data_IF_809881529253
#
_entry.id   IF_809881529253
#
_cell.length_a   1.000
_cell.length_b   1.000
_cell.length_c   1.000
_cell.angle_alpha   90.00
_cell.angle_beta   90.00
_cell.angle_gamma   90.00
#
_symmetry.space_group_name_H-M   'P 1'
#
loop_
_entity.id
_entity.type
_entity.pdbx_description
1 polymer ?
#
# COMPACT_ATOMS: atom_id res chain seq x y z
N UNK A 1 6.32 -40.27 -43.63
CA UNK A 1 7.96 -40.90 -43.47
C UNK A 1 8.92 -40.32 -42.55
N UNK A 2 8.92 -40.06 -41.94
CA UNK A 2 11.35 -40.63 -42.10
C UNK A 2 11.85 -39.52 -42.79
N UNK A 3 13.02 -39.86 -41.41
CA UNK A 3 13.86 -40.99 -41.12
C UNK A 3 14.69 -40.48 -40.12
N UNK A 4 15.22 -41.10 -39.27
CA UNK A 4 16.44 -41.03 -38.54
C UNK A 4 17.65 -39.98 -39.02
N UNK A 5 18.67 -39.75 -38.46
CA UNK A 5 19.47 -39.97 -37.20
C UNK A 5 20.87 -39.91 -37.38
N UNK A 6 21.89 -40.26 -36.25
CA UNK A 6 23.05 -40.09 -36.63
C UNK A 6 23.77 -38.82 -37.11
N UNK A 7 25.16 -38.55 -36.84
CA UNK A 7 25.99 -39.10 -35.30
C UNK A 7 27.51 -38.33 -35.61
N UNK A 8 28.37 -37.79 -34.56
CA UNK A 8 29.75 -38.20 -34.58
C UNK A 8 30.26 -37.04 -35.19
N UNK A 9 31.03 -36.12 -34.98
CA UNK A 9 33.18 -35.82 -34.50
C UNK A 9 33.66 -35.54 -35.85
N UNK A 10 34.37 -34.65 -34.94
CA UNK A 10 35.76 -33.58 -35.65
C UNK A 10 35.82 -32.43 -34.88
N UNK A 11 36.99 -32.45 -33.91
CA UNK A 11 38.67 -32.08 -34.19
C UNK A 11 39.33 -31.79 -35.64
N UNK A 12 39.58 -30.66 -35.56
CA UNK A 12 41.26 -29.93 -34.66
C UNK A 12 41.40 -28.57 -35.21
N UNK A 13 41.56 -27.70 -34.91
CA UNK A 13 42.75 -27.14 -33.63
C UNK A 13 42.74 -25.75 -32.92
N UNK A 14 43.11 -25.43 -32.02
CA UNK A 14 42.85 -23.89 -31.36
C UNK A 14 43.87 -23.51 -29.81
N UNK A 15 45.08 -24.26 -29.59
CA UNK A 15 45.43 -24.03 -28.23
C UNK A 15 45.41 -22.60 -28.57
N UNK A 16 45.86 -22.09 -27.21
CA UNK A 16 46.83 -20.85 -26.97
C UNK A 16 47.28 -21.24 -25.41
N UNK A 17 48.17 -21.36 -24.91
CA UNK A 17 48.45 -21.26 -23.47
C UNK A 17 48.59 -20.39 -22.54
N UNK A 18 47.76 -19.57 -21.52
CA UNK A 18 48.07 -18.86 -20.86
C UNK A 18 48.18 -19.13 -19.35
N UNK A 19 48.97 -20.01 -18.80
CA UNK A 19 49.37 -20.16 -17.52
C UNK A 19 50.06 -19.28 -16.80
N UNK A 20 49.07 -18.51 -16.29
CA UNK A 20 50.02 -17.01 -15.04
C UNK A 20 49.44 -17.01 -13.76
N UNK A 21 50.21 -17.86 -13.06
CA UNK A 21 50.31 -17.19 -11.68
C UNK A 21 50.46 -16.39 -10.85
N UNK A 22 49.10 -16.13 -9.76
CA UNK A 22 49.36 -14.71 -9.17
C UNK A 22 49.30 -12.89 -9.59
N UNK A 23 47.76 -12.85 -9.46
CA UNK A 23 47.12 -11.85 -8.31
C UNK A 23 45.83 -11.58 -8.10
N UNK A 24 45.54 -11.89 -6.29
CA UNK A 24 44.48 -11.93 -5.87
C UNK A 24 43.76 -10.86 -6.12
N UNK A 25 44.29 -9.99 -6.27
CA UNK A 25 43.78 -7.90 -6.27
C UNK A 25 43.16 -8.00 -7.36
N UNK A 26 43.59 -8.38 -8.63
CA UNK A 26 42.78 -8.15 -9.92
C UNK A 26 41.36 -8.24 -10.10
N UNK A 27 40.84 -9.42 -9.43
CA UNK A 27 39.69 -9.99 -9.43
C UNK A 27 38.23 -8.88 -8.26
N UNK A 28 39.20 -9.01 -7.29
CA UNK A 28 38.65 -8.20 -6.01
C UNK A 28 37.90 -6.92 -6.63
N UNK A 29 39.15 -6.14 -7.44
CA UNK A 29 39.06 -4.53 -8.11
C UNK A 29 37.77 -4.85 -8.72
N UNK A 30 37.94 -5.99 -9.74
CA UNK A 30 36.75 -5.72 -10.81
C UNK A 30 35.91 -6.08 -10.58
N UNK A 31 35.13 -7.15 -9.67
CA UNK A 31 33.94 -6.57 -8.87
C UNK A 31 33.63 -5.44 -7.84
N UNK A 32 34.30 -5.27 -7.59
CA UNK A 32 34.07 -3.44 -6.53
C UNK A 32 33.88 -2.70 -7.79
N UNK A 33 34.63 -2.38 -8.74
CA UNK A 33 33.77 -1.15 -9.67
C UNK A 33 32.51 -2.10 -10.70
N UNK A 34 31.88 -2.96 -10.57
CA UNK A 34 31.02 -3.11 -11.28
C UNK A 34 29.91 -3.14 -10.50
N UNK A 35 30.32 -3.15 -9.07
CA UNK A 35 28.86 -3.27 -8.06
C UNK A 35 29.20 -1.58 -7.97
N UNK A 36 30.64 -0.42 -8.18
CA UNK A 36 29.81 0.69 -7.68
C UNK A 36 29.07 1.20 -9.23
N UNK A 37 29.41 0.52 -10.30
CA UNK A 37 28.50 1.03 -11.71
C UNK A 37 27.34 0.63 -11.53
N UNK A 38 26.94 -0.29 -10.92
CA UNK A 38 25.77 -1.09 -10.66
C UNK A 38 24.63 -0.17 -9.71
N UNK A 39 25.31 -0.11 -8.67
CA UNK A 39 25.00 1.06 -7.68
C UNK A 39 24.63 2.12 -8.26
N UNK A 40 25.50 3.20 -8.87
CA UNK A 40 25.49 4.39 -9.83
C UNK A 40 24.11 4.02 -11.23
N UNK A 41 24.21 3.08 -11.93
CA UNK A 41 23.09 2.88 -12.38
C UNK A 41 21.79 2.63 -12.21
N UNK A 42 21.75 1.73 -11.03
CA UNK A 42 20.31 2.00 -10.03
C UNK A 42 20.10 3.16 -9.57
N UNK A 43 21.29 3.97 -9.24
CA UNK A 43 20.95 5.52 -8.52
C UNK A 43 20.29 6.30 -9.07
N UNK A 44 20.70 6.69 -10.71
CA UNK A 44 20.38 7.41 -11.90
C UNK A 44 18.94 7.33 -12.21
N UNK A 45 18.52 5.68 -12.83
CA UNK A 45 17.05 4.86 -12.72
C UNK A 45 16.31 5.04 -11.88
N UNK A 46 16.78 5.10 -10.49
CA UNK A 46 15.92 5.59 -9.55
C UNK A 46 15.36 6.82 -9.53
N UNK A 47 16.40 7.71 -9.71
CA UNK A 47 15.77 9.40 -9.97
C UNK A 47 15.20 9.55 -11.24
N UNK A 48 15.84 9.15 -12.17
CA UNK A 48 14.72 9.42 -13.66
C UNK A 48 13.76 8.48 -13.46
N UNK A 49 13.58 7.27 -12.70
CA UNK A 49 12.15 7.11 -12.32
C UNK A 49 10.88 7.78 -11.61
N UNK A 50 11.58 8.20 -10.34
CA UNK A 50 10.68 9.41 -9.51
C UNK A 50 10.37 10.74 -10.33
N UNK A 51 11.41 11.17 -11.12
CA UNK A 51 11.18 12.41 -12.15
C UNK A 51 10.13 12.36 -12.82
N UNK A 52 9.88 11.13 -13.76
CA UNK A 52 9.07 10.84 -14.46
C UNK A 52 7.72 10.69 -14.02
N UNK A 53 7.24 9.92 -12.63
CA UNK A 53 6.12 9.79 -11.87
C UNK A 53 5.99 11.21 -11.22
N UNK A 54 7.10 12.30 -10.86
CA UNK A 54 6.53 13.16 -10.87
C UNK A 54 5.84 14.06 -12.32
N UNK A 55 6.72 14.07 -12.80
CA UNK A 55 5.87 14.93 -14.55
C UNK A 55 4.95 13.98 -14.39
N UNK A 56 4.39 12.81 -15.04
CA UNK A 56 3.21 12.37 -15.32
C UNK A 56 2.37 12.77 -14.56
N UNK A 57 2.25 12.66 -12.91
CA UNK A 57 1.25 12.73 -12.17
C UNK A 57 0.91 14.00 -12.25
N UNK A 58 1.80 15.16 -12.76
CA UNK A 58 1.60 16.50 -12.47
C UNK A 58 0.64 17.41 -13.93
N UNK A 59 0.71 16.33 -14.78
CA UNK A 59 0.02 16.32 -16.08
C UNK A 59 -1.55 16.08 -16.16
N UNK A 60 -2.18 14.88 -14.68
CA UNK A 60 -3.06 14.89 -14.72
C UNK A 60 -3.83 15.61 -13.60
N UNK A 61 -2.78 15.56 -12.24
CA UNK A 61 -3.28 16.81 -11.33
C UNK A 61 -3.89 18.18 -11.94
N UNK A 62 -3.25 18.51 -12.93
CA UNK A 62 -3.00 20.25 -13.53
C UNK A 62 -4.68 19.98 -14.37
N UNK A 63 -5.02 18.66 -14.85
CA UNK A 63 -6.49 18.15 -15.84
C UNK A 63 -7.60 18.05 -14.87
N UNK A 64 -7.10 17.72 -13.56
CA UNK A 64 -8.07 17.45 -12.71
C UNK A 64 -8.15 19.48 -12.39
N UNK A 65 -7.42 19.97 -12.16
CA UNK A 65 -7.37 21.32 -11.77
C UNK A 65 -8.40 22.35 -12.48
N UNK A 66 -8.41 22.06 -14.13
CA UNK A 66 -8.98 22.48 -15.15
C UNK A 66 -10.64 22.42 -14.98
N UNK A 67 -11.06 20.89 -14.54
CA UNK A 67 -12.22 20.58 -14.49
C UNK A 67 -12.55 21.08 -13.10
N UNK A 68 -11.96 21.04 -11.84
CA UNK A 68 -12.45 21.95 -10.62
C UNK A 68 -13.49 22.87 -10.36
N UNK A 69 -12.64 24.14 -11.47
CA UNK A 69 -13.87 24.95 -11.68
C UNK A 69 -14.86 24.87 -12.39
N UNK A 70 -14.90 24.38 -13.62
CA UNK A 70 -16.31 24.19 -14.11
C UNK A 70 -17.18 23.06 -13.45
N UNK A 71 -16.93 22.25 -12.81
CA UNK A 71 -17.52 21.60 -11.82
C UNK A 71 -18.00 22.17 -10.96
N UNK A 72 -17.36 22.90 -10.15
CA UNK A 72 -18.02 24.14 -9.46
C UNK A 72 -18.96 24.91 -9.37
N UNK A 73 -18.65 25.62 -10.68
CA UNK A 73 -19.29 26.29 -11.17
C UNK A 73 -21.05 25.68 -11.66
N UNK A 74 -21.35 24.71 -11.99
CA UNK A 74 -22.55 24.02 -12.00
C UNK A 74 -23.12 23.64 -11.07
N UNK A 75 -22.23 22.82 -9.70
CA UNK A 75 -22.57 22.81 -8.49
C UNK A 75 -23.25 23.90 -7.79
N UNK A 76 -22.45 24.87 -7.81
CA UNK A 76 -23.05 26.28 -6.97
C UNK A 76 -23.85 26.76 -8.01
N UNK A 77 -24.51 26.69 -8.60
CA UNK A 77 -26.00 26.93 -9.55
C UNK A 77 -27.12 25.95 -8.95
N UNK A 78 -26.85 24.71 -9.17
CA UNK A 78 -27.53 23.49 -8.00
C UNK A 78 -27.91 24.64 -6.49
N UNK A 79 -26.78 24.33 -6.04
CA UNK A 79 -26.87 24.54 -4.80
C UNK A 79 -27.70 25.99 -3.95
N UNK A 80 -27.37 27.18 -5.08
CA UNK A 80 -28.22 28.07 -4.77
C UNK A 80 -29.39 28.48 -4.97
N UNK A 81 -29.94 27.28 -5.93
CA UNK A 81 -31.28 27.20 -6.32
C UNK A 81 -32.21 26.43 -5.14
N UNK A 82 -31.21 25.24 -4.95
CA UNK A 82 -31.64 24.73 -3.29
C UNK A 82 -31.74 25.42 -2.18
N UNK A 83 -30.78 26.66 -1.97
CA UNK A 83 -30.60 27.43 -0.64
C UNK A 83 -32.27 28.35 -0.80
N UNK A 84 -32.39 28.98 -2.51
CA UNK A 84 -33.73 29.79 -2.33
C UNK A 84 -34.84 28.96 -2.11
N UNK A 85 -34.85 27.81 -2.53
CA UNK A 85 -36.19 26.91 -2.82
C UNK A 85 -36.05 26.54 -0.53
N UNK A 86 -35.07 26.33 -0.01
CA UNK A 86 -35.15 26.28 1.10
C UNK A 86 -35.43 27.12 1.94
N UNK A 87 -35.17 28.16 2.19
CA UNK A 87 -35.16 29.61 2.62
C UNK A 87 -36.64 30.10 1.83
N UNK A 88 -37.30 30.24 1.37
CA UNK A 88 -38.63 30.33 0.49
C UNK A 88 -39.81 29.43 1.54
N UNK A 89 -39.49 28.08 1.52
CA UNK A 89 -40.09 27.32 2.42
C UNK A 89 -39.87 27.25 3.94
N UNK A 90 -38.71 27.80 4.68
CA UNK A 90 -38.07 28.26 6.07
C UNK A 90 -39.05 29.20 6.45
N UNK A 91 -39.20 30.56 5.72
CA UNK A 91 -40.16 31.58 5.74
C UNK A 91 -41.79 31.24 6.22
N UNK A 92 -41.93 30.26 4.78
CA UNK A 92 -43.48 29.59 5.15
C UNK A 92 -43.55 29.08 6.29
N UNK A 93 -42.62 27.87 6.76
CA UNK A 93 -42.84 27.40 7.54
C UNK A 93 -42.77 28.03 9.11
N UNK A 94 -41.91 29.12 8.93
CA UNK A 94 -42.05 30.21 10.03
C UNK A 94 -43.69 30.40 10.87
N UNK A 95 -44.45 30.51 9.96
CA UNK A 95 -46.45 30.42 10.36
C UNK A 95 -46.35 29.12 11.20
N UNK A 96 -45.64 28.01 10.73
CA UNK A 96 -45.86 26.81 11.94
C UNK A 96 -44.48 26.78 13.18
N UNK A 97 -44.38 27.39 13.81
CA UNK A 97 -43.32 27.58 15.15
C UNK A 97 -43.06 25.69 15.46
N UNK A 98 -43.70 25.30 16.28
CA UNK A 98 -42.93 23.88 16.18
C UNK A 98 -42.43 23.06 15.52
N UNK A 99 -42.85 23.24 13.83
CA UNK A 99 -42.43 22.18 13.26
C UNK A 99 -41.00 22.40 12.62
N UNK A 100 -40.85 24.04 12.68
CA UNK A 100 -39.42 25.15 12.14
C UNK A 100 -38.63 24.62 13.51
N UNK A 101 -39.12 24.09 13.95
CA UNK A 101 -37.65 23.64 15.57
C UNK A 101 -37.25 22.67 15.60
N UNK A 102 -38.00 21.71 15.10
CA UNK A 102 -37.64 20.29 14.56
C UNK A 102 -36.31 20.28 13.16
N UNK A 103 -36.83 21.48 12.67
CA UNK A 103 -36.16 21.53 11.14
C UNK A 103 -34.58 22.22 11.22
N UNK A 104 -35.35 23.53 12.25
CA UNK A 104 -33.44 23.83 12.49
C UNK A 104 -32.46 23.46 13.05
N UNK A 105 -33.19 22.62 14.45
CA UNK A 105 -32.62 21.45 14.73
C UNK A 105 -31.40 20.30 14.22
N UNK A 106 -32.41 19.66 13.79
CA UNK A 106 -31.63 18.71 12.41
C UNK A 106 -30.95 19.55 11.65
N UNK A 107 -31.32 20.54 10.85
CA UNK A 107 -29.82 20.80 10.04
C UNK A 107 -28.90 21.46 10.91
N UNK A 108 -29.17 22.08 12.08
CA UNK A 108 -27.94 22.66 12.93
C UNK A 108 -26.65 21.46 12.80
N UNK A 109 -27.46 20.30 13.58
CA UNK A 109 -27.16 19.21 13.65
C UNK A 109 -26.20 18.89 12.56
N UNK A 110 -26.87 18.81 11.61
CA UNK A 110 -26.01 18.35 10.26
C UNK A 110 -25.27 19.45 10.07
N UNK A 111 -25.13 20.63 9.84
CA UNK A 111 -24.27 21.69 9.55
C UNK A 111 -23.03 21.97 10.55
N UNK A 112 -22.91 21.52 11.77
CA UNK A 112 -22.15 21.91 12.35
C UNK A 112 -21.00 20.45 12.30
N UNK A 113 -19.52 20.59 12.26
CA UNK A 113 -18.49 20.01 12.02
C UNK A 113 -18.65 19.30 13.09
N UNK A 114 -18.57 19.47 14.22
CA UNK A 114 -18.43 18.04 15.40
C UNK A 114 -19.64 17.05 15.09
N UNK A 115 -21.21 17.48 15.23
CA UNK A 115 -21.81 16.57 15.51
C UNK A 115 -22.00 16.14 14.02
N UNK A 116 -21.95 16.35 12.84
CA UNK A 116 -21.83 16.09 11.51
C UNK A 116 -20.90 14.57 11.79
N UNK A 117 -19.41 14.45 12.30
CA UNK A 117 -18.54 13.47 12.12
C UNK A 117 -18.79 12.88 13.26
N UNK A 118 -19.80 13.10 14.55
CA UNK A 118 -20.00 11.88 15.28
C UNK A 118 -21.60 11.25 14.62
N UNK A 119 -22.24 11.79 13.85
CA UNK A 119 -23.39 11.16 13.15
C UNK A 119 -22.66 9.88 12.08
N UNK A 120 -22.01 10.52 11.54
CA UNK A 120 -21.52 9.94 10.29
C UNK A 120 -20.53 8.81 11.19
N UNK A 121 -19.75 8.34 12.32
CA UNK A 121 -18.86 7.81 13.15
C UNK A 121 -19.97 6.75 13.19
N UNK A 122 -21.28 7.12 13.96
CA UNK A 122 -21.93 5.95 14.90
C UNK A 122 -22.93 5.30 13.74
N UNK A 123 -23.71 6.61 12.64
CA UNK A 123 -24.39 5.27 12.04
C UNK A 123 -23.68 4.84 11.04
N UNK A 124 -22.58 4.93 10.29
CA UNK A 124 -22.05 4.01 9.21
C UNK A 124 -21.44 2.82 9.87
N UNK A 125 -21.14 3.04 10.79
CA UNK A 125 -20.17 1.99 12.26
C UNK A 125 -21.56 1.09 12.14
N UNK A 126 -23.02 1.22 12.96
CA UNK A 126 -23.58 0.37 12.90
C UNK A 126 -24.38 -0.02 11.43
N UNK A 127 -24.52 0.82 10.42
CA UNK A 127 -24.89 0.18 9.21
C UNK A 127 -24.24 -0.86 8.50
N UNK A 128 -22.85 -1.55 9.30
CA UNK A 128 -21.65 -2.16 8.64
C UNK A 128 -22.65 -3.86 8.81
N UNK A 129 -22.82 -4.56 7.74
CA UNK A 129 -23.75 -5.51 7.03
C UNK A 129 -23.04 -7.02 8.19
N UNK A 130 -24.22 -7.40 8.62
CA UNK A 130 -23.24 -8.92 9.48
C UNK A 130 -22.37 -9.59 8.90
N UNK A 131 -22.34 -9.37 7.49
CA UNK A 131 -21.04 -10.07 6.61
C UNK A 131 -19.79 -9.24 6.71
N UNK A 132 -19.76 -8.13 6.73
CA UNK A 132 -18.70 -7.22 7.13
C UNK A 132 -18.36 -7.69 8.07
N UNK A 133 -18.98 -7.26 9.46
CA UNK A 133 -18.18 -8.01 10.87
C UNK A 133 -17.84 -9.16 10.55
N UNK A 134 -18.21 -9.81 10.38
CA UNK A 134 -17.84 -11.59 9.79
C UNK A 134 -16.47 -12.10 9.30
N UNK A 135 -16.30 -10.83 8.01
CA UNK A 135 -15.04 -10.96 7.18
C UNK A 135 -14.19 -10.05 8.23
N UNK A 136 -14.50 -8.74 8.90
CA UNK A 136 -13.24 -8.59 9.99
C UNK A 136 -13.23 -9.37 11.08
N UNK A 137 -14.09 -10.33 11.67
CA UNK A 137 -13.72 -10.99 12.50
C UNK A 137 -12.89 -12.41 12.19
N UNK A 138 -12.97 -12.81 11.10
CA UNK A 138 -12.26 -13.82 10.71
C UNK A 138 -10.53 -13.87 9.71
N UNK A 139 -10.68 -12.30 9.26
CA UNK A 139 -9.35 -11.43 8.92
C UNK A 139 -8.77 -11.73 10.52
N UNK A 140 -9.53 -11.24 11.47
CA UNK A 140 -8.75 -11.23 12.66
C UNK A 140 -8.21 -12.76 13.18
N UNK A 141 -8.93 -13.36 13.27
CA UNK A 141 -8.32 -14.43 13.66
C UNK A 141 -7.44 -15.39 12.80
N UNK A 142 -7.62 -15.07 11.77
CA UNK A 142 -6.59 -15.46 10.49
C UNK A 142 -5.01 -14.52 11.17
N UNK A 143 -4.77 -13.77 11.16
CA UNK A 143 -3.94 -12.58 11.78
C UNK A 143 -3.18 -12.92 13.08
N UNK A 144 -4.46 -13.42 13.91
CA UNK A 144 -3.82 -13.95 15.25
C UNK A 144 -3.18 -15.45 15.31
N UNK A 145 -4.10 -16.46 14.16
CA UNK A 145 -3.31 -17.51 13.98
C UNK A 145 -2.39 -18.02 13.27
N UNK A 146 -2.17 -16.98 12.65
CA UNK A 146 -0.32 -16.45 11.90
C UNK A 146 0.50 -16.69 13.16
N UNK A 147 0.34 -15.56 13.59
CA UNK A 147 1.30 -15.15 15.06
C UNK A 147 1.52 -16.01 15.73
N UNK A 148 0.26 -16.69 16.29
CA UNK A 148 0.30 -17.94 17.38
C UNK A 148 1.21 -19.08 16.51
N UNK A 149 1.61 -19.20 15.42
CA UNK A 149 2.00 -20.24 14.45
C UNK A 149 3.35 -19.67 14.50
N UNK A 150 3.90 -18.12 14.44
CA UNK A 150 5.41 -18.14 14.71
C UNK A 150 6.01 -17.95 15.72
N UNK A 151 5.18 -17.60 17.25
CA UNK A 151 5.43 -17.85 18.55
C UNK A 151 5.65 -19.12 18.81
N UNK A 152 4.84 -19.76 18.81
CA UNK A 152 5.52 -21.62 18.58
C UNK A 152 6.76 -22.10 18.11
N UNK A 153 6.91 -21.37 16.92
CA UNK A 153 8.11 -21.91 16.60
C UNK A 153 9.23 -21.16 17.08
N UNK A 154 9.41 -20.05 17.43
CA UNK A 154 10.26 -19.32 17.87
C UNK A 154 10.36 -19.99 19.59
N UNK A 155 9.35 -20.09 20.10
CA UNK A 155 8.89 -20.82 21.85
C UNK A 155 9.82 -22.53 21.63
N UNK A 156 9.93 -23.03 20.99
CA UNK A 156 10.24 -24.27 20.35
C UNK A 156 11.89 -24.23 20.30
N UNK A 157 12.09 -23.55 19.05
CA UNK A 157 13.62 -22.83 19.36
C UNK A 157 14.55 -22.56 20.65
N UNK A 158 13.87 -21.46 21.39
CA UNK A 158 14.09 -20.68 22.51
C UNK A 158 14.26 -22.07 23.55
N UNK A 159 13.25 -23.42 23.88
CA UNK A 159 13.26 -24.64 24.46
C UNK A 159 14.37 -25.14 24.39
N UNK A 160 14.63 -25.84 22.45
CA UNK A 160 15.84 -26.77 22.54
C UNK A 160 17.29 -26.00 23.02
N UNK A 161 17.16 -24.69 22.65
CA UNK A 161 18.20 -23.96 22.90
C UNK A 161 18.39 -23.84 24.43
N UNK A 162 17.72 -23.27 25.23
CA UNK A 162 17.48 -23.57 26.94
C UNK A 162 18.01 -25.16 27.14
N UNK A 163 17.66 -26.22 26.58
CA UNK A 163 17.90 -27.61 26.80
C UNK A 163 18.73 -27.72 26.40
N UNK A 164 19.95 -27.63 25.80
CA UNK A 164 21.30 -27.58 25.12
C UNK A 164 21.84 -27.06 26.09
N UNK A 165 21.75 -25.85 26.45
CA UNK A 165 22.30 -24.93 27.41
C UNK A 165 22.35 -25.77 29.05
N UNK A 166 21.35 -26.23 29.10
CA UNK A 166 21.30 -26.88 30.36
C UNK A 166 22.58 -28.46 30.70
N UNK A 167 22.55 -29.21 29.63
CA UNK A 167 23.09 -30.15 29.17
C UNK A 167 24.20 -29.86 29.42
N UNK A 168 24.65 -28.37 28.07
CA UNK A 168 26.53 -28.03 28.75
C UNK A 168 26.74 -27.78 29.79
N UNK A 169 25.64 -27.09 30.97
CA UNK A 169 26.11 -26.46 31.68
C UNK A 169 26.34 -27.41 32.95
N UNK A 170 25.18 -29.04 32.89
CA UNK A 170 25.50 -30.11 33.60
C UNK A 170 27.02 -30.93 33.53
N UNK A 171 27.40 -30.57 32.12
CA UNK A 171 28.69 -31.07 31.51
C UNK A 171 29.96 -30.55 31.99
N UNK A 172 29.56 -29.43 32.37
CA UNK A 172 30.50 -28.59 32.93
C UNK A 172 32.07 -28.34 31.59
N UNK A 173 31.99 -27.95 30.30
CA UNK A 173 32.76 -27.73 29.51
C UNK A 173 32.50 -25.75 30.00
#
# INVERSE_FOLDING_TARGET
MAESGEASVGREMGEEQGKGNGNGNSTAAGWVEDLQRTVKESTDSAIRSARSLQQNSSTHIRSLQDFVPHAASQFATYENAFFDTVKGELMKAKEHPAASIGIAFTAGLLLMRGPRRFLFRQTLGRLQSEEAQFVKAENNVKGLNISVDVMKKESEKLLERAALAEKDMKLGH
#
